data_IF_004708811617
#
_entry.id   IF_004708811617
#
_cell.length_a   1.000
_cell.length_b   1.000
_cell.length_c   1.000
_cell.angle_alpha   90.00
_cell.angle_beta   90.00
_cell.angle_gamma   90.00
#
_symmetry.space_group_name_H-M   'P 1'
#
loop_
_entity.id
_entity.type
_entity.pdbx_description
1 polymer ?
#
# COMPACT_ATOMS: atom_id res chain seq x y z
N UNK A 1 -26.23 4.10 -5.86
CA UNK A 1 -26.22 5.02 -4.86
C UNK A 1 -25.36 5.41 -4.40
N UNK A 2 -24.42 6.81 -4.53
CA UNK A 2 -24.25 7.17 -4.41
C UNK A 2 -23.54 7.41 -2.51
N UNK A 3 -24.32 7.00 -1.67
CA UNK A 3 -24.36 7.75 -0.48
C UNK A 3 -23.57 6.36 0.05
N UNK A 4 -23.78 4.87 -0.21
CA UNK A 4 -23.15 4.08 0.33
C UNK A 4 -21.15 4.44 0.09
N UNK A 5 -20.95 4.00 -0.90
CA UNK A 5 -19.36 4.44 -1.31
C UNK A 5 -19.13 5.57 -0.52
N UNK A 6 -19.66 6.50 -0.34
CA UNK A 6 -19.27 8.09 0.22
C UNK A 6 -18.74 7.51 1.78
N UNK A 7 -19.68 6.34 2.33
CA UNK A 7 -19.53 6.17 3.47
C UNK A 7 -18.72 5.16 3.83
N UNK A 8 -18.36 4.57 3.18
CA UNK A 8 -16.73 3.18 2.65
C UNK A 8 -16.14 4.02 2.63
N UNK A 9 -15.75 5.15 1.69
CA UNK A 9 -14.12 5.79 1.87
C UNK A 9 -14.04 6.79 3.12
N UNK A 10 -15.24 7.16 3.37
CA UNK A 10 -15.01 7.65 5.03
C UNK A 10 -14.86 7.00 6.13
N UNK A 11 -15.20 5.36 5.99
CA UNK A 11 -14.76 4.55 6.91
C UNK A 11 -13.41 4.23 7.12
N UNK A 12 -13.21 4.04 5.54
CA UNK A 12 -11.21 3.55 5.28
C UNK A 12 -10.69 4.82 5.41
N UNK A 13 -10.82 6.06 5.12
CA UNK A 13 -10.03 7.15 5.38
C UNK A 13 -9.95 7.19 7.85
N UNK A 14 -10.93 7.21 7.98
CA UNK A 14 -11.08 6.81 9.46
C UNK A 14 -10.23 5.60 9.78
N UNK A 15 -10.67 4.11 9.60
CA UNK A 15 -9.29 3.61 9.81
C UNK A 15 -8.35 4.24 9.61
N UNK A 16 -7.43 4.46 8.54
CA UNK A 16 -6.31 5.00 8.32
C UNK A 16 -5.17 5.95 9.27
N UNK A 17 -6.84 6.71 9.35
CA UNK A 17 -6.51 8.19 10.47
C UNK A 17 -6.44 7.26 12.18
N UNK A 18 -7.27 6.30 12.53
CA UNK A 18 -7.03 6.12 13.60
C UNK A 18 -5.97 5.28 13.78
N UNK A 19 -4.94 4.52 12.94
CA UNK A 19 -3.60 3.76 12.82
C UNK A 19 -2.50 4.77 12.49
N UNK A 20 -2.56 5.63 11.90
CA UNK A 20 -1.48 6.79 11.90
C UNK A 20 -1.50 7.70 13.07
N UNK A 21 -2.71 7.80 13.97
CA UNK A 21 -3.15 8.62 15.47
C UNK A 21 -2.32 7.57 16.36
N UNK A 22 -2.59 6.27 16.28
CA UNK A 22 -2.13 5.32 17.31
C UNK A 22 -0.94 5.31 17.14
N UNK A 23 -0.42 4.83 15.86
CA UNK A 23 1.28 5.17 15.38
C UNK A 23 1.98 6.27 15.51
N UNK A 24 1.68 7.01 15.90
CA UNK A 24 2.09 8.45 16.04
C UNK A 24 2.23 8.95 17.51
N UNK A 25 1.64 8.53 18.56
CA UNK A 25 1.56 8.64 19.72
C UNK A 25 2.19 7.30 20.15
N UNK A 26 2.26 6.06 19.70
CA UNK A 26 3.52 5.34 20.76
C UNK A 26 4.94 5.41 19.92
N UNK A 27 5.24 6.27 18.93
CA UNK A 27 6.32 5.98 18.63
C UNK A 27 7.11 7.66 18.70
N UNK A 28 5.61 8.41 18.48
CA UNK A 28 6.95 10.31 18.55
C UNK A 28 7.57 9.88 19.48
N UNK A 29 7.63 9.37 20.91
CA UNK A 29 8.95 10.05 21.73
C UNK A 29 9.97 9.16 21.22
N UNK A 30 10.57 8.45 20.45
CA UNK A 30 11.62 7.57 19.90
C UNK A 30 12.39 7.76 18.44
N UNK A 31 10.73 8.77 17.85
CA UNK A 31 11.43 8.30 16.44
C UNK A 31 10.87 9.93 15.39
N UNK A 32 10.25 10.44 16.36
CA UNK A 32 10.18 12.12 15.73
C UNK A 32 8.62 11.59 14.95
N UNK A 33 8.19 12.71 14.26
CA UNK A 33 6.62 12.40 13.51
C UNK A 33 6.70 11.96 12.10
N UNK A 34 7.81 11.85 11.65
CA UNK A 34 7.82 11.49 9.99
C UNK A 34 7.91 10.03 10.06
N UNK A 35 8.58 9.69 11.04
CA UNK A 35 8.73 7.99 10.96
C UNK A 35 7.73 7.43 11.98
N UNK A 36 7.26 8.08 12.26
CA UNK A 36 5.82 7.47 13.26
C UNK A 36 4.51 7.42 12.21
N UNK A 37 4.55 8.88 11.33
CA UNK A 37 3.69 8.76 10.11
C UNK A 37 3.85 7.54 9.32
N UNK A 38 4.92 7.10 8.96
CA UNK A 38 5.56 6.25 8.01
C UNK A 38 5.48 4.72 8.42
N UNK A 39 5.47 4.54 10.05
CA UNK A 39 5.09 3.40 10.57
C UNK A 39 3.36 3.20 10.12
N UNK A 40 2.91 4.16 10.79
CA UNK A 40 1.13 4.25 10.61
C UNK A 40 0.70 4.04 9.49
N UNK A 41 1.33 4.69 8.27
CA UNK A 41 0.99 4.43 6.86
C UNK A 41 1.06 2.73 6.30
N UNK A 42 2.43 2.32 6.83
CA UNK A 42 2.90 0.85 6.10
C UNK A 42 1.97 0.05 7.07
N UNK A 43 1.67 -0.36 8.50
CA UNK A 43 0.85 -1.13 8.80
C UNK A 43 -0.23 -0.84 8.59
N UNK A 44 -1.54 0.44 8.16
CA UNK A 44 -2.10 0.57 7.75
C UNK A 44 -2.72 -0.05 6.20
N UNK A 45 -1.59 0.50 5.26
CA UNK A 45 -1.63 -0.62 3.99
C UNK A 45 -1.70 -1.85 4.25
N UNK A 46 -0.47 -2.28 5.38
CA UNK A 46 -0.97 -4.17 4.92
C UNK A 46 -1.69 -4.72 5.57
N UNK A 47 -2.32 -4.32 6.59
CA UNK A 47 -3.62 -4.50 7.33
C UNK A 47 -5.20 -4.33 5.72
N UNK A 48 -4.88 -3.46 5.20
CA UNK A 48 -5.75 -3.26 3.82
C UNK A 48 -5.54 -3.76 2.89
N UNK A 49 -4.22 -4.46 2.65
CA UNK A 49 -3.86 -5.56 1.92
C UNK A 49 -4.00 -7.12 1.79
N UNK A 50 -3.67 -6.93 2.84
CA UNK A 50 -4.48 -8.55 3.45
C UNK A 50 -6.17 -8.93 3.64
N UNK A 51 -6.67 -7.83 3.74
CA UNK A 51 -7.78 -7.47 3.67
C UNK A 51 -8.72 -7.57 2.69
N UNK A 52 -7.76 -6.99 1.36
CA UNK A 52 -7.66 -6.97 -0.20
C UNK A 52 -8.02 -8.37 -0.91
N UNK A 53 -6.47 -9.28 -0.24
CA UNK A 53 -6.35 -10.53 -0.52
C UNK A 53 -7.05 -11.44 -0.28
N UNK A 54 -8.10 -11.12 1.20
CA UNK A 54 -8.71 -12.16 2.16
C UNK A 54 -10.13 -11.98 1.26
N UNK A 55 -10.44 -11.30 0.65
CA UNK A 55 -12.21 -11.01 0.30
C UNK A 55 -12.53 -12.62 -0.20
N UNK A 56 -11.55 -12.88 -1.28
CA UNK A 56 -11.13 -13.84 -2.21
C UNK A 56 -11.17 -15.19 -1.52
N UNK A 57 -10.41 -15.34 -1.32
CA UNK A 57 -10.61 -16.95 -0.97
C UNK A 57 -12.15 -17.08 0.13
N UNK A 58 -12.33 -15.69 1.35
CA UNK A 58 -13.61 -15.76 2.56
C UNK A 58 -14.35 -16.23 1.46
N UNK A 59 -14.65 -15.68 0.44
CA UNK A 59 -16.31 -15.73 -0.10
C UNK A 59 -16.63 -17.08 -0.64
N UNK A 60 -15.42 -17.82 -1.25
CA UNK A 60 -15.44 -19.05 -2.05
C UNK A 60 -15.47 -20.25 -1.02
N UNK A 61 -14.90 -20.04 0.07
CA UNK A 61 -15.71 -20.68 1.63
C UNK A 61 -17.10 -20.44 1.72
N UNK A 62 -17.50 -19.67 1.50
CA UNK A 62 -18.67 -19.47 1.89
C UNK A 62 -19.55 -19.94 0.55
N UNK A 63 -19.12 -20.58 -0.19
CA UNK A 63 -20.01 -20.89 -1.44
C UNK A 63 -20.80 -20.03 -2.34
N UNK A 64 -19.92 -18.82 -2.02
CA UNK A 64 -20.61 -17.43 -3.18
C UNK A 64 -19.69 -17.37 -4.43
N UNK A 65 -20.33 -17.38 -5.69
CA UNK A 65 -19.56 -16.59 -6.85
C UNK A 65 -19.36 -15.14 -6.66
N UNK A 66 -18.13 -15.03 -7.02
CA UNK A 66 -17.98 -13.66 -6.64
C UNK A 66 -17.77 -12.95 -8.49
N UNK A 67 -18.36 -11.71 -8.89
CA UNK A 67 -18.00 -10.85 -9.51
C UNK A 67 -16.36 -11.03 -9.47
N UNK A 68 -15.69 -10.96 -11.13
CA UNK A 68 -14.66 -10.21 -11.08
C UNK A 68 -14.02 -9.49 -10.72
N UNK A 69 -14.66 -8.24 -10.17
CA UNK A 69 -13.96 -7.39 -9.10
C UNK A 69 -15.63 -7.25 -8.43
N UNK A 70 -15.05 -6.93 -7.31
CA UNK A 70 -16.19 -5.96 -6.17
C UNK A 70 -15.70 -4.57 -6.38
N UNK A 71 -16.74 -3.98 -5.76
CA UNK A 71 -16.28 -2.41 -5.61
C UNK A 71 -16.03 -2.02 -3.92
N UNK A 72 -16.47 -3.12 -3.34
CA UNK A 72 -15.71 -3.24 -2.08
C UNK A 72 -14.50 -3.26 -2.22
N UNK A 73 -13.87 -4.60 -2.74
CA UNK A 73 -12.56 -5.20 -2.56
C UNK A 73 -11.34 -4.20 -3.25
N UNK A 74 -12.39 -3.15 -4.56
CA UNK A 74 -11.27 -2.28 -5.01
C UNK A 74 -11.09 -1.09 -3.96
N UNK A 75 -12.25 -0.60 -3.90
CA UNK A 75 -12.05 0.65 -2.97
C UNK A 75 -11.07 0.21 -1.82
N UNK A 76 -11.20 -0.72 -0.80
CA UNK A 76 -10.07 -1.10 -0.07
C UNK A 76 -8.80 -1.07 -0.50
N UNK A 77 -8.66 -2.32 -1.83
CA UNK A 77 -7.26 -2.23 -2.83
C UNK A 77 -7.00 -0.97 -3.23
N UNK A 78 -7.38 0.29 -3.27
CA UNK A 78 -7.33 1.55 -3.73
C UNK A 78 -6.29 2.25 -2.61
N UNK A 79 -7.06 1.94 -1.54
CA UNK A 79 -6.72 2.54 -0.17
C UNK A 79 -5.29 2.02 0.42
N UNK A 80 -5.03 0.78 0.69
CA UNK A 80 -3.88 0.01 0.67
C UNK A 80 -2.48 0.47 -0.56
N UNK A 81 -3.27 0.60 -1.67
CA UNK A 81 -1.90 1.28 -2.66
C UNK A 81 -1.44 2.66 -2.20
N UNK A 82 -2.66 3.22 -2.19
CA UNK A 82 -2.14 4.82 -1.71
C UNK A 82 -1.70 4.71 -0.20
N UNK A 83 -1.74 4.25 0.76
CA UNK A 83 -1.24 4.28 2.45
C UNK A 83 0.37 3.33 1.71
N UNK A 84 0.17 3.10 1.24
CA UNK A 84 1.76 2.27 0.76
C UNK A 84 2.70 2.97 -0.27
N UNK A 85 2.09 3.74 -0.96
CA UNK A 85 3.09 4.68 -1.64
C UNK A 85 3.26 5.67 -0.85
N UNK A 86 2.48 6.26 -0.37
CA UNK A 86 2.93 7.25 0.78
C UNK A 86 3.40 6.99 2.25
N UNK A 87 3.47 5.88 2.54
CA UNK A 87 4.60 4.99 3.31
C UNK A 87 5.91 5.31 3.01
N UNK A 88 6.42 4.64 1.47
CA UNK A 88 7.42 4.52 0.78
C UNK A 88 8.14 5.85 0.86
N UNK A 89 6.86 7.17 0.08
CA UNK A 89 7.37 9.03 0.06
C UNK A 89 7.93 9.25 1.56
N UNK A 90 7.19 9.06 2.80
CA UNK A 90 7.37 9.53 4.14
C UNK A 90 8.78 9.06 4.83
N UNK A 91 8.52 7.12 4.36
CA UNK A 91 9.49 6.22 4.53
C UNK A 91 11.38 6.81 3.99
N UNK A 92 11.20 7.20 2.79
CA UNK A 92 12.85 7.78 2.42
C UNK A 92 13.00 8.96 2.36
N UNK A 93 12.21 9.73 3.21
CA UNK A 93 12.72 11.25 3.89
C UNK A 93 12.99 11.00 5.74
N UNK A 94 12.91 9.76 6.08
CA UNK A 94 12.62 9.33 7.77
C UNK A 94 14.41 9.08 7.56
N UNK A 95 15.03 8.32 7.19
CA UNK A 95 16.63 7.95 6.94
C UNK A 95 17.20 8.71 6.24
N UNK A 96 18.63 8.92 6.56
CA UNK A 96 19.52 9.20 5.39
C UNK A 96 19.47 10.81 5.22
N UNK A 97 18.30 11.78 5.84
CA UNK A 97 18.18 13.04 5.34
C UNK A 97 17.66 12.69 3.94
N UNK A 98 17.02 11.79 3.55
CA UNK A 98 16.55 11.72 1.89
C UNK A 98 16.97 11.43 0.56
N UNK A 99 18.26 10.89 1.12
CA UNK A 99 19.60 10.64 0.55
C UNK A 99 18.95 8.83 -0.20
N UNK A 100 18.24 8.85 -1.23
CA UNK A 100 17.45 8.07 -1.96
C UNK A 100 18.38 6.65 -1.99
N UNK A 101 19.32 6.66 -2.79
CA UNK A 101 20.66 6.23 -2.96
C UNK A 101 21.27 5.33 -1.98
N UNK A 102 21.85 5.89 -0.77
CA UNK A 102 21.59 5.22 0.41
C UNK A 102 20.91 4.02 1.06
N UNK A 103 19.73 4.19 0.51
CA UNK A 103 18.75 3.09 1.06
C UNK A 103 18.94 1.55 0.42
N UNK A 104 19.76 1.88 -0.64
CA UNK A 104 20.32 0.74 -2.27
C UNK A 104 21.12 0.04 -2.17
N UNK A 105 22.32 1.13 -1.80
CA UNK A 105 23.69 0.87 -1.91
C UNK A 105 24.62 1.29 -0.91
N UNK A 106 26.01 0.48 -0.53
CA UNK A 106 26.38 0.98 0.61
C UNK A 106 27.35 2.02 0.36
N UNK A 107 27.42 2.85 1.66
CA UNK A 107 27.94 4.23 1.59
C UNK A 107 29.36 3.99 1.37
N UNK A 108 30.36 5.24 0.70
CA UNK A 108 31.19 5.30 0.29
C UNK A 108 31.98 4.34 -0.53
N UNK A 109 31.39 3.29 -1.28
CA UNK A 109 32.04 2.24 -1.56
C UNK A 109 31.75 2.23 -3.42
N UNK A 110 30.85 3.23 -4.03
CA UNK A 110 30.48 3.37 -5.45
C UNK A 110 29.24 2.45 -5.32
N UNK A 111 28.69 1.80 -6.36
CA UNK A 111 27.57 1.70 -6.87
C UNK A 111 27.19 -0.03 -6.11
N UNK A 112 27.91 -0.49 -5.45
CA UNK A 112 27.77 -1.84 -4.76
C UNK A 112 26.02 -1.73 -4.28
N UNK A 113 25.50 -2.85 -4.54
CA UNK A 113 23.95 -3.30 -3.41
C UNK A 113 24.27 -3.75 -2.60
N UNK A 114 23.70 -2.80 -1.81
CA UNK A 114 23.10 -3.42 0.01
C UNK A 114 22.22 -4.38 -0.09
N UNK A 115 23.28 -5.40 0.20
CA UNK A 115 22.15 -6.80 0.46
C UNK A 115 22.54 -7.36 1.63
N UNK A 116 22.54 -6.45 2.65
CA UNK A 116 21.52 -6.59 4.21
C UNK A 116 20.50 -6.42 4.41
N UNK A 117 20.31 -7.11 5.39
CA UNK A 117 18.79 -6.79 5.27
C UNK A 117 17.75 -6.14 5.54
N UNK A 118 19.00 -4.46 5.74
CA UNK A 118 18.43 -3.17 5.42
C UNK A 118 17.91 -3.00 3.95
N UNK A 119 19.26 -3.21 3.41
CA UNK A 119 19.37 -3.07 1.73
C UNK A 119 17.91 -4.03 1.02
N UNK A 120 18.17 -5.56 1.45
CA UNK A 120 17.09 -6.28 1.16
C UNK A 120 15.50 -5.92 0.96
N UNK A 121 15.50 -5.37 2.04
CA UNK A 121 14.13 -4.86 2.64
C UNK A 121 13.54 -3.29 1.91
N UNK A 122 14.59 -2.53 1.40
CA UNK A 122 14.35 -1.70 0.66
C UNK A 122 14.32 -2.32 -1.11
N UNK A 123 15.05 -2.74 -1.31
CA UNK A 123 14.97 -3.41 -3.02
C UNK A 123 13.66 -4.54 -3.15
N UNK A 124 13.27 -4.78 -1.85
CA UNK A 124 11.81 -5.84 -2.14
C UNK A 124 10.61 -4.62 -2.07
N UNK A 125 10.59 -3.41 -1.19
CA UNK A 125 9.89 -2.35 -0.97
C UNK A 125 9.72 -1.44 -2.22
N UNK A 126 11.16 -1.51 -3.12
CA UNK A 126 10.96 -0.77 -4.38
C UNK A 126 9.72 -1.67 -5.37
N UNK A 127 10.08 -2.81 -5.20
CA UNK A 127 9.51 -3.93 -6.39
C UNK A 127 8.38 -3.93 -6.04
N UNK A 128 7.65 -3.99 -4.50
CA UNK A 128 6.22 -3.95 -4.52
C UNK A 128 5.91 -2.34 -4.39
N UNK A 129 6.47 -1.10 -4.38
CA UNK A 129 5.89 -0.17 -4.71
C UNK A 129 5.64 0.31 -6.28
N UNK A 130 6.49 -0.76 -6.76
CA UNK A 130 5.90 -0.50 -8.82
C UNK A 130 4.59 -1.61 -8.85
N UNK A 131 4.77 -2.48 -8.39
CA UNK A 131 3.31 -2.98 -8.50
C UNK A 131 1.99 -2.21 -7.73
N UNK A 132 2.51 -1.97 -6.94
CA UNK A 132 1.15 -1.11 -5.71
C UNK A 132 0.57 0.28 -7.20
N UNK A 133 1.45 0.69 -7.70
CA UNK A 133 1.65 1.81 -8.61
C UNK A 133 1.22 0.99 -10.04
N UNK A 134 1.03 0.21 -10.67
CA UNK A 134 0.57 -0.43 -11.48
C UNK A 134 -0.97 -1.31 -11.07
N UNK A 135 -1.44 -1.51 -10.49
CA UNK A 135 -2.47 -1.94 -9.80
C UNK A 135 -3.60 -0.46 -9.67
N UNK A 136 -2.97 0.54 -8.99
CA UNK A 136 -3.37 1.20 -8.52
C UNK A 136 -3.62 2.05 -10.11
N UNK A 137 -3.10 2.22 -10.87
CA UNK A 137 -3.13 2.82 -12.37
C UNK A 137 -4.73 2.27 -13.16
N UNK A 138 -4.39 0.32 -13.14
CA UNK A 138 -5.34 -0.36 -13.39
C UNK A 138 -6.98 -0.03 -12.41
N UNK A 139 -6.71 0.50 -10.97
CA UNK A 139 -7.58 0.19 -10.20
C UNK A 139 -8.72 1.68 -10.70
N UNK A 140 -8.92 1.90 -11.79
CA UNK A 140 -10.00 2.64 -12.53
C UNK A 140 -10.99 2.39 -13.36
N UNK A 141 -12.46 2.66 -13.85
CA UNK A 141 -12.79 2.38 -14.59
C UNK A 141 -13.19 2.49 -15.74
N UNK A 142 -11.56 3.35 -16.45
CA UNK A 142 -11.27 3.65 -17.96
C UNK A 142 -10.74 2.13 -17.73
N UNK A 143 -9.31 2.48 -17.27
CA UNK A 143 -8.51 0.64 -17.72
C UNK A 143 -9.46 -0.30 -17.67
N UNK A 144 -10.70 -0.29 -16.70
CA UNK A 144 -11.31 -1.68 -17.12
C UNK A 144 -12.57 -1.51 -18.28
N UNK A 145 -12.49 -0.94 -18.54
CA UNK A 145 -13.57 -0.40 -20.20
C UNK A 145 -12.37 -0.50 -21.69
N UNK A 146 -11.23 -0.39 -21.05
CA UNK A 146 -10.22 -0.26 -22.14
C UNK A 146 -10.19 -1.50 -22.50
N UNK A 147 -9.10 -2.65 -21.47
CA UNK A 147 -8.59 -3.44 -21.74
C UNK A 147 -9.59 -4.99 -21.26
N UNK A 148 -11.00 -4.51 -20.96
CA UNK A 148 -11.95 -5.69 -21.18
C UNK A 148 -11.79 -6.41 -19.88
N UNK A 149 -12.80 -7.28 -19.50
CA UNK A 149 -12.76 -7.71 -18.18
C UNK A 149 -11.96 -8.99 -18.34
N UNK A 150 -12.03 -9.77 -19.09
CA UNK A 150 -10.90 -10.80 -19.23
C UNK A 150 -8.91 -10.02 -19.41
N UNK A 151 -8.56 -9.23 -19.93
CA UNK A 151 -7.24 -8.79 -19.74
C UNK A 151 -6.86 -8.19 -18.68
N UNK A 152 -7.76 -7.55 -17.86
CA UNK A 152 -7.99 -6.83 -16.33
C UNK A 152 -7.58 -7.34 -15.61
N UNK A 153 -8.00 -8.80 -15.70
CA UNK A 153 -8.00 -9.81 -14.50
C UNK A 153 -6.53 -10.22 -14.54
N UNK A 154 -6.01 -10.24 -15.86
CA UNK A 154 -4.52 -10.75 -15.54
C UNK A 154 -3.44 -10.09 -15.17
N UNK A 155 -3.92 -9.14 -15.49
CA UNK A 155 -2.50 -7.83 -14.88
C UNK A 155 -2.90 -7.58 -13.17
N UNK A 156 -4.49 -8.05 -12.75
CA UNK A 156 -4.95 -7.54 -11.35
C UNK A 156 -5.45 -8.63 -10.30
#
# INVERSE_FOLDING_TARGET
MPSTRRRRHLGLAGFVAFVCVAALVLTLPVHGPLRGLSFGLGYASLALLLLTLAIGPWTVIRGRQMPVSTMFRRDVGIWAGLTGCLHVGFGLQSHFGGRIVRYFFLDGSGWVPDLSPFGLANWVGAGATLILVGLLLLSNTLSLRVLGAGRWKSWQ
#
